data_IF_292591012239
#
_entry.id   IF_292591012239
#
_cell.length_a   1.000
_cell.length_b   1.000
_cell.length_c   1.000
_cell.angle_alpha   90.00
_cell.angle_beta   90.00
_cell.angle_gamma   90.00
#
_symmetry.space_group_name_H-M   'P 1'
#
loop_
_entity.id
_entity.type
_entity.pdbx_description
1 polymer ?
#
# COMPACT_ATOMS: atom_id res chain seq x y z
N UNK A 1 7.49 -8.75 24.54
CA UNK A 1 6.26 -8.79 23.50
C UNK A 1 6.56 -9.12 22.01
N UNK A 2 5.67 -10.55 22.01
CA UNK A 2 6.09 -10.99 20.26
C UNK A 2 5.12 -10.48 19.45
N UNK A 3 6.05 -9.59 18.85
CA UNK A 3 5.43 -9.45 17.43
C UNK A 3 5.46 -9.75 16.27
N UNK A 4 4.78 -9.99 14.98
CA UNK A 4 5.26 -10.40 13.75
C UNK A 4 6.22 -9.82 13.53
N UNK A 5 7.64 -10.36 13.08
CA UNK A 5 8.83 -9.48 12.75
C UNK A 5 9.00 -8.89 11.24
N UNK A 6 7.77 -9.40 10.46
CA UNK A 6 7.51 -8.56 9.30
C UNK A 6 6.01 -8.09 9.22
N UNK A 7 6.01 -6.90 9.29
CA UNK A 7 4.45 -6.27 9.01
C UNK A 7 4.62 -5.55 7.72
N UNK A 8 3.56 -5.84 6.32
CA UNK A 8 3.35 -5.17 5.42
C UNK A 8 1.91 -4.18 5.51
N UNK A 9 2.11 -2.98 4.82
CA UNK A 9 0.66 -2.28 4.85
C UNK A 9 0.85 -2.13 3.45
N UNK A 10 -0.62 -1.99 3.12
CA UNK A 10 -1.09 -1.49 1.76
C UNK A 10 -1.00 0.12 2.44
N UNK A 11 -1.00 0.87 1.68
CA UNK A 11 -1.66 2.55 0.60
C UNK A 11 -3.02 3.15 0.77
N UNK A 12 -3.46 2.67 -0.34
CA UNK A 12 -4.41 2.96 -1.12
C UNK A 12 -5.75 2.71 -0.02
N UNK A 13 -6.66 3.21 0.61
CA UNK A 13 -7.73 2.73 1.64
C UNK A 13 -7.20 2.48 2.97
N UNK A 14 -6.32 1.81 2.91
CA UNK A 14 -5.70 1.15 4.30
C UNK A 14 -4.72 2.95 4.80
N UNK A 15 -3.40 3.24 4.61
CA UNK A 15 -2.59 4.50 5.12
C UNK A 15 -3.53 5.58 4.46
N UNK A 16 -4.01 5.46 3.68
CA UNK A 16 -4.51 6.98 2.67
C UNK A 16 -6.35 6.81 2.65
N UNK A 17 -6.80 7.37 3.25
CA UNK A 17 -8.45 6.97 3.81
C UNK A 17 -9.37 7.95 3.20
N UNK A 18 -10.34 7.10 2.28
CA UNK A 18 -11.23 8.51 1.73
C UNK A 18 -10.97 8.47 0.60
N UNK A 19 -9.45 8.11 0.03
CA UNK A 19 -9.47 8.55 -1.14
C UNK A 19 -8.01 7.87 -1.41
N UNK A 20 -7.92 7.91 -3.21
CA UNK A 20 -6.50 6.84 -3.46
C UNK A 20 -5.47 8.47 -4.41
N UNK A 21 -4.06 7.31 -3.93
CA UNK A 21 -3.07 7.98 -4.85
C UNK A 21 -3.44 8.85 -6.23
N UNK A 22 -4.33 7.88 -6.94
CA UNK A 22 -4.74 7.99 -8.21
C UNK A 22 -5.79 9.27 -7.91
N UNK A 23 -6.36 9.02 -7.38
CA UNK A 23 -7.40 10.23 -7.37
C UNK A 23 -6.85 11.93 -7.00
N UNK A 24 -5.68 11.64 -6.24
CA UNK A 24 -5.42 12.80 -5.73
C UNK A 24 -4.29 13.68 -6.08
N UNK A 25 -4.06 12.96 -7.17
CA UNK A 25 -3.38 13.25 -8.30
C UNK A 25 -4.31 13.64 -9.65
N UNK A 26 -5.23 13.04 -10.35
CA UNK A 26 -6.51 13.50 -10.89
C UNK A 26 -6.98 14.79 -10.10
N UNK A 27 -7.10 14.62 -9.08
CA UNK A 27 -7.82 16.14 -8.61
C UNK A 27 -6.32 17.43 -8.94
N UNK A 28 -5.24 17.34 -8.62
CA UNK A 28 -4.25 18.28 -8.89
C UNK A 28 -4.22 18.02 -10.40
N UNK A 29 -4.24 17.44 -11.14
CA UNK A 29 -4.59 17.74 -12.97
C UNK A 29 -5.56 17.82 -13.32
N UNK A 30 -6.90 18.31 -12.94
CA UNK A 30 -8.25 18.54 -13.14
C UNK A 30 -8.97 17.00 -14.28
N UNK A 31 -8.56 15.82 -13.73
CA UNK A 31 -8.50 14.50 -14.46
C UNK A 31 -10.04 14.05 -13.62
N UNK A 32 -10.04 14.43 -11.87
CA UNK A 32 -11.15 13.43 -11.50
C UNK A 32 -11.89 12.66 -11.91
N UNK A 33 -12.72 12.84 -13.19
CA UNK A 33 -13.92 12.11 -13.52
C UNK A 33 -13.45 10.86 -14.22
N UNK A 34 -12.00 10.98 -14.96
CA UNK A 34 -11.39 10.08 -15.83
C UNK A 34 -10.94 9.13 -15.10
N UNK A 35 -10.61 9.65 -13.76
CA UNK A 35 -9.77 8.13 -13.11
C UNK A 35 -10.81 7.82 -12.09
N UNK A 36 -12.18 8.14 -11.35
CA UNK A 36 -13.32 7.92 -10.80
C UNK A 36 -13.83 6.43 -11.89
N UNK A 37 -13.85 7.04 -12.89
CA UNK A 37 -14.17 5.61 -14.03
C UNK A 37 -13.35 4.41 -14.28
N UNK A 38 -12.09 4.99 -14.29
CA UNK A 38 -10.84 3.74 -14.34
C UNK A 38 -11.04 2.98 -13.03
N UNK A 39 -11.39 3.83 -11.95
CA UNK A 39 -11.00 3.15 -10.27
C UNK A 39 -12.24 1.99 -10.14
N UNK A 40 -13.73 2.71 -11.00
CA UNK A 40 -14.74 1.85 -11.29
C UNK A 40 -14.62 0.75 -12.20
N UNK A 41 -14.38 0.50 -13.04
CA UNK A 41 -14.39 -0.42 -13.91
C UNK A 41 -13.10 -1.10 -13.88
N UNK A 42 -12.02 -0.92 -12.45
CA UNK A 42 -10.88 -1.64 -12.18
C UNK A 42 -11.67 -2.67 -11.11
N UNK A 43 -12.13 -1.82 -10.06
CA UNK A 43 -13.01 -2.25 -8.82
C UNK A 43 -14.00 -3.56 -9.56
N UNK A 44 -14.99 -3.48 -10.94
CA UNK A 44 -15.79 -4.20 -11.56
C UNK A 44 -14.86 -5.34 -12.42
N UNK A 45 -13.72 -5.49 -11.85
CA UNK A 45 -12.80 -6.51 -12.89
C UNK A 45 -13.32 -6.14 -14.64
N UNK A 46 -13.01 -4.82 -14.82
CA UNK A 46 -13.85 -4.92 -16.30
C UNK A 46 -11.82 -4.57 -16.61
N UNK A 47 -11.27 -3.58 -16.36
CA UNK A 47 -9.69 -3.77 -16.52
C UNK A 47 -8.78 -4.14 -15.51
N UNK A 48 -7.44 -4.04 -16.00
CA UNK A 48 -6.36 -4.57 -15.16
C UNK A 48 -5.71 -2.78 -14.94
N UNK A 49 -4.87 -3.71 -13.25
CA UNK A 49 -4.31 -2.21 -13.05
C UNK A 49 -3.16 -2.02 -14.24
N UNK A 50 -2.63 -1.75 -15.44
CA UNK A 50 -1.63 -1.51 -16.49
C UNK A 50 -2.72 -0.62 -17.16
N UNK A 51 -3.68 -1.21 -17.56
CA UNK A 51 -5.02 -0.21 -18.50
C UNK A 51 -5.21 1.27 -17.21
N UNK A 52 -5.42 1.21 -16.11
CA UNK A 52 -4.94 2.36 -15.24
C UNK A 52 -3.95 2.79 -15.38
N UNK A 53 -2.87 2.03 -15.34
CA UNK A 53 -1.52 2.80 -14.88
C UNK A 53 -1.37 3.48 -15.93
N UNK A 54 -1.06 3.38 -17.70
CA UNK A 54 -1.22 3.41 -18.64
C UNK A 54 -1.68 4.84 -19.14
N UNK A 55 -3.28 4.81 -18.54
CA UNK A 55 -3.78 5.86 -19.20
C UNK A 55 -3.34 6.98 -18.44
N UNK A 56 -3.13 6.88 -16.88
CA UNK A 56 -2.93 7.96 -16.22
C UNK A 56 -1.40 8.18 -15.99
N UNK A 57 -0.48 7.80 -16.52
CA UNK A 57 0.96 7.91 -16.54
C UNK A 57 1.22 9.10 -17.66
N UNK A 58 0.37 9.46 -18.26
CA UNK A 58 0.84 10.32 -19.64
C UNK A 58 -0.09 11.96 -18.33
N UNK A 59 -0.70 11.83 -18.00
CA UNK A 59 -1.19 13.34 -17.67
C UNK A 59 0.12 13.66 -16.03
N UNK A 60 1.00 12.62 -16.00
CA UNK A 60 2.10 12.78 -15.29
C UNK A 60 3.70 12.97 -16.11
N UNK A 61 3.03 13.44 -17.42
CA UNK A 61 4.17 13.32 -18.36
C UNK A 61 4.70 15.19 -17.72
N UNK A 62 6.30 15.30 -17.09
CA UNK A 62 6.67 16.87 -17.15
C UNK A 62 6.70 17.49 -15.96
N UNK A 63 5.73 16.67 -15.48
CA UNK A 63 5.65 16.28 -13.98
C UNK A 63 7.00 16.27 -12.90
N UNK A 64 7.30 16.59 -11.68
CA UNK A 64 8.45 16.45 -10.66
C UNK A 64 7.53 15.39 -9.62
N UNK A 65 8.44 14.66 -9.65
CA UNK A 65 7.79 13.72 -8.10
C UNK A 65 7.83 14.50 -6.75
N UNK A 66 8.39 15.37 -6.36
CA UNK A 66 8.41 16.88 -5.85
C UNK A 66 7.00 17.34 -5.47
N UNK A 67 6.88 17.62 -6.82
CA UNK A 67 4.94 17.97 -7.10
C UNK A 67 3.97 16.92 -6.39
N UNK A 68 4.24 15.61 -7.02
CA UNK A 68 3.33 14.79 -6.78
C UNK A 68 3.46 14.52 -5.35
N UNK A 69 4.64 14.74 -4.52
CA UNK A 69 4.07 14.47 -2.75
C UNK A 69 3.95 15.50 -2.53
N UNK A 70 3.89 16.80 -2.76
CA UNK A 70 3.02 17.78 -1.72
C UNK A 70 1.81 17.58 -2.56
N UNK A 71 1.22 17.18 -3.19
CA UNK A 71 -0.08 17.03 -3.46
C UNK A 71 -0.26 15.20 -2.26
N UNK A 72 0.20 14.85 -2.46
CA UNK A 72 -0.08 13.81 -1.33
C UNK A 72 0.25 14.01 0.22
N UNK A 73 0.54 15.18 0.81
CA UNK A 73 0.93 15.80 1.74
C UNK A 73 -0.31 16.07 2.09
N UNK A 74 -1.37 16.79 1.37
CA UNK A 74 -2.46 17.01 1.55
C UNK A 74 -3.64 15.57 2.17
N UNK A 75 -2.83 14.59 1.62
CA UNK A 75 -4.08 13.35 1.55
C UNK A 75 -4.91 13.36 2.99
N UNK A 76 -6.00 12.62 2.98
CA UNK A 76 -6.59 12.18 4.41
C UNK A 76 -5.77 10.97 4.49
N UNK A 77 -4.78 10.93 5.24
CA UNK A 77 -3.77 9.53 6.39
C UNK A 77 -4.41 9.57 7.90
N UNK A 78 -4.59 8.05 7.53
CA UNK A 78 -5.26 7.46 9.10
C UNK A 78 -4.25 8.17 10.65
N UNK A 79 -4.98 8.49 11.21
CA UNK A 79 -4.35 9.23 12.28
C UNK A 79 -3.41 7.40 13.14
N UNK A 80 -2.45 7.96 13.91
CA UNK A 80 -1.68 7.67 14.89
C UNK A 80 -0.41 6.69 14.06
N UNK A 81 -0.46 7.35 12.19
CA UNK A 81 0.75 6.35 11.72
C UNK A 81 1.99 6.77 12.21
N UNK A 82 2.52 7.73 12.92
CA UNK A 82 3.79 8.15 13.49
C UNK A 82 4.20 7.25 14.16
N UNK A 83 3.05 7.35 15.35
CA UNK A 83 3.75 6.41 16.77
C UNK A 83 3.35 5.50 16.17
N UNK A 84 2.54 4.26 15.23
CA UNK A 84 2.47 3.31 15.23
C UNK A 84 3.93 3.02 14.69
N UNK A 85 4.16 3.35 13.52
CA UNK A 85 5.59 3.02 12.74
C UNK A 85 6.46 2.99 13.95
N UNK A 86 6.65 3.89 14.99
CA UNK A 86 7.88 4.17 15.69
C UNK A 86 8.06 3.16 16.94
N UNK A 87 6.74 2.78 17.39
CA UNK A 87 6.56 1.28 18.09
C UNK A 87 6.88 -0.09 17.72
N UNK A 88 6.78 0.04 16.07
CA UNK A 88 6.88 -1.81 15.30
C UNK A 88 8.04 -1.29 15.25
N UNK A 89 9.05 0.03 14.64
CA UNK A 89 10.70 -0.14 14.98
C UNK A 89 11.31 -0.27 16.15
N UNK A 90 10.66 0.36 16.87
CA UNK A 90 11.03 0.33 18.55
C UNK A 90 11.18 -1.20 18.97
N UNK A 91 10.72 -1.85 18.54
CA UNK A 91 10.36 -3.70 18.89
C UNK A 91 10.79 -4.17 17.99
N UNK A 92 11.86 -3.92 16.49
CA UNK A 92 12.56 -4.31 15.46
C UNK A 92 11.53 -5.25 14.58
N UNK A 93 10.36 -4.64 14.62
CA UNK A 93 9.75 -5.37 13.42
C UNK A 93 10.07 -4.13 11.61
N UNK A 94 10.75 -5.40 10.78
CA UNK A 94 10.59 -5.04 9.30
C UNK A 94 9.41 -4.45 8.78
N UNK A 95 9.06 -3.26 8.46
CA UNK A 95 8.05 -2.61 7.56
C UNK A 95 8.33 -2.38 6.06
N UNK A 96 7.34 -3.32 5.83
CA UNK A 96 7.17 -2.77 4.22
C UNK A 96 5.63 -2.28 3.70
N UNK A 97 6.21 -1.66 2.84
CA UNK A 97 5.03 -1.52 1.62
C UNK A 97 4.45 -1.29 0.83
N UNK A 98 3.36 -2.23 0.66
CA UNK A 98 2.84 -3.50 -0.36
C UNK A 98 1.77 -2.25 -1.28
N UNK A 99 2.17 -1.81 -2.35
CA UNK A 99 0.89 -1.05 -2.96
C UNK A 99 0.91 -1.33 -4.38
N UNK A 100 -0.38 -1.41 -5.33
CA UNK A 100 -0.05 -1.35 -6.85
C UNK A 100 -0.57 0.17 -7.58
N UNK A 101 -0.54 0.96 -6.52
CA UNK A 101 -0.37 1.95 -7.10
C UNK A 101 0.74 2.96 -7.04
N UNK A 102 1.04 4.21 -7.80
CA UNK A 102 2.07 4.79 -8.10
C UNK A 102 3.42 4.43 -7.36
N UNK A 103 4.68 3.97 -7.26
CA UNK A 103 5.35 3.53 -6.48
C UNK A 103 6.47 5.14 -5.84
N UNK A 104 5.93 6.16 -6.47
CA UNK A 104 6.73 7.50 -5.95
C UNK A 104 6.04 7.78 -4.60
N UNK A 105 4.85 7.37 -4.69
CA UNK A 105 4.19 7.69 -3.15
C UNK A 105 4.36 6.45 -1.95
N UNK A 106 4.60 5.36 -2.32
CA UNK A 106 5.42 4.66 -1.69
C UNK A 106 6.62 5.15 -1.16
N UNK A 107 7.52 5.75 -2.00
CA UNK A 107 8.75 6.09 -1.58
C UNK A 107 8.64 7.47 -0.90
N UNK A 108 7.96 8.12 -0.89
CA UNK A 108 7.40 8.99 -0.11
C UNK A 108 7.47 8.33 1.53
N UNK A 109 6.75 7.71 1.55
CA UNK A 109 6.73 7.17 2.71
C UNK A 109 7.45 6.72 3.49
N UNK A 110 8.41 5.69 2.77
CA UNK A 110 9.58 5.32 2.96
C UNK A 110 10.78 6.07 3.71
N UNK A 111 10.98 7.61 3.08
CA UNK A 111 11.33 8.36 2.95
C UNK A 111 10.85 9.01 5.08
N UNK A 112 9.50 8.89 4.93
CA UNK A 112 9.12 9.37 6.05
C UNK A 112 9.21 8.82 7.43
N UNK A 113 9.38 7.32 7.36
CA UNK A 113 8.88 6.70 8.38
C UNK A 113 9.48 5.56 8.26
N UNK A 114 10.56 5.33 7.67
CA UNK A 114 11.39 4.36 7.09
C UNK A 114 11.59 2.80 6.93
N UNK A 115 10.44 2.86 5.93
CA UNK A 115 10.03 1.12 5.70
C UNK A 115 11.16 0.64 4.93
N UNK A 116 11.56 -0.29 5.14
CA UNK A 116 12.75 -1.30 4.64
C UNK A 116 12.47 -1.17 3.12
N UNK A 117 10.94 -1.81 2.59
CA UNK A 117 10.88 -1.97 0.98
C UNK A 117 9.91 -1.45 1.16
N UNK A 118 9.41 -0.99 -0.05
CA UNK A 118 8.09 -0.83 -1.08
C UNK A 118 8.40 -1.08 -2.13
N UNK A 119 7.42 -1.50 -2.76
CA UNK A 119 6.98 -2.18 -4.07
C UNK A 119 5.27 -0.60 -4.62
N UNK A 120 5.43 -0.49 -6.03
CA UNK A 120 4.40 -0.19 -7.09
C UNK A 120 4.51 -0.22 -7.75
N UNK A 121 3.88 0.21 -8.91
CA UNK A 121 3.72 0.49 -10.27
C UNK A 121 4.84 1.88 -10.06
N UNK A 122 5.74 1.34 -11.70
CA UNK A 122 6.96 2.25 -11.49
C UNK A 122 6.61 3.34 -12.86
N UNK A 123 7.24 4.63 -12.58
CA UNK A 123 6.93 5.57 -13.99
C UNK A 123 8.84 5.91 -14.10
N UNK A 124 8.82 5.96 -15.50
CA UNK A 124 10.36 6.58 -15.84
C UNK A 124 10.41 8.11 -15.28
N UNK A 125 11.68 8.27 -15.02
CA UNK A 125 12.34 9.66 -14.16
C UNK A 125 13.46 9.81 -14.91
N UNK A 126 13.29 11.12 -14.87
CA UNK A 126 15.36 11.79 -14.94
C UNK A 126 15.04 13.03 -14.38
N UNK A 127 16.21 13.26 -13.36
CA UNK A 127 16.46 14.46 -12.44
C UNK A 127 14.98 14.59 -11.83
N UNK A 128 14.38 13.86 -11.60
CA UNK A 128 12.84 13.88 -10.83
C UNK A 128 11.73 14.51 -11.40
N UNK A 129 11.81 14.49 -12.39
CA UNK A 129 10.97 15.02 -13.79
C UNK A 129 10.27 13.31 -14.22
N UNK A 130 9.24 13.08 -14.29
CA UNK A 130 8.50 11.97 -14.88
C UNK A 130 7.96 12.29 -16.07
N UNK A 131 8.28 10.90 -16.79
CA UNK A 131 8.52 10.98 -18.66
C UNK A 131 7.20 10.45 -19.01
N UNK A 132 5.52 10.15 -17.99
CA UNK A 132 4.43 9.43 -18.69
C UNK A 132 4.61 8.53 -18.91
N UNK A 133 5.44 7.59 -19.04
CA UNK A 133 5.66 6.17 -19.58
C UNK A 133 6.29 5.12 -18.69
N UNK A 134 5.30 4.14 -18.43
CA UNK A 134 5.07 2.88 -17.05
C UNK A 134 6.39 2.20 -17.39
N UNK A 135 7.61 2.21 -16.75
CA UNK A 135 8.86 1.63 -16.57
C UNK A 135 8.63 -0.10 -16.37
N UNK A 136 7.52 -0.67 -15.28
CA UNK A 136 7.23 -1.92 -14.56
C UNK A 136 5.82 -1.35 -14.17
N UNK A 137 4.86 -2.32 -14.42
CA UNK A 137 3.67 -2.87 -14.27
C UNK A 137 3.46 -3.69 -12.72
N UNK A 138 3.05 -3.19 -12.04
CA UNK A 138 2.88 -3.70 -10.55
C UNK A 138 0.84 -4.03 -10.59
N UNK A 139 1.03 -5.73 -9.99
CA UNK A 139 -0.44 -5.87 -9.78
C UNK A 139 -0.45 -6.55 -8.72
N UNK A 140 -1.64 -7.34 -8.33
CA UNK A 140 -2.05 -7.62 -6.91
C UNK A 140 -1.05 -9.32 -6.76
N UNK A 141 -0.71 -10.03 -7.86
CA UNK A 141 0.09 -11.17 -7.46
C UNK A 141 1.38 -10.51 -7.79
N UNK A 142 1.86 -9.51 -8.33
CA UNK A 142 3.57 -8.58 -7.91
C UNK A 142 3.58 -8.21 -6.32
N UNK A 143 2.63 -7.76 -5.80
CA UNK A 143 2.37 -7.30 -4.60
C UNK A 143 2.47 -8.50 -3.56
N UNK A 144 2.17 -9.72 -4.06
CA UNK A 144 2.48 -10.70 -3.15
C UNK A 144 3.71 -11.65 -3.09
N UNK A 145 4.58 -11.78 -4.56
CA UNK A 145 6.11 -11.88 -5.17
C UNK A 145 7.10 -10.73 -4.30
N UNK A 146 6.17 -9.47 -4.13
CA UNK A 146 7.18 -8.67 -3.88
C UNK A 146 7.74 -9.56 -2.55
N UNK A 147 6.49 -9.60 -1.63
CA UNK A 147 6.84 -9.95 0.21
C UNK A 147 7.17 -11.07 0.25
N UNK A 148 7.05 -11.78 -0.66
CA UNK A 148 8.05 -13.36 -0.66
C UNK A 148 9.12 -13.28 -1.08
N UNK A 149 9.95 -12.40 -2.05
CA UNK A 149 11.22 -12.32 -2.56
C UNK A 149 11.53 -11.66 -1.21
N UNK A 150 11.50 -10.44 -0.79
CA UNK A 150 12.01 -10.02 0.35
C UNK A 150 12.39 -10.88 1.35
N UNK A 151 11.20 -11.34 1.74
CA UNK A 151 11.31 -12.44 3.16
C UNK A 151 12.40 -13.79 2.46
N UNK A 152 12.24 -13.91 1.53
CA UNK A 152 13.39 -15.30 1.06
C UNK A 152 14.59 -14.41 1.53
N UNK A 153 14.92 -13.23 1.08
CA UNK A 153 16.25 -12.78 0.91
C UNK A 153 16.89 -12.24 2.59
N UNK A 154 15.44 -11.82 3.43
CA UNK A 154 15.82 -11.74 4.67
C UNK A 154 15.52 -12.45 5.60
N UNK A 155 15.89 -14.06 5.17
CA UNK A 155 15.47 -15.08 6.10
C UNK A 155 14.03 -15.34 6.83
N UNK A 156 13.55 -14.67 6.17
CA UNK A 156 11.67 -14.85 6.74
C UNK A 156 10.54 -16.04 6.14
N UNK A 157 9.84 -16.53 6.71
CA UNK A 157 9.31 -17.65 6.10
C UNK A 157 7.45 -16.27 6.28
N UNK A 158 6.47 -16.35 5.40
CA UNK A 158 5.53 -15.69 4.74
C UNK A 158 4.59 -16.08 6.50
N UNK A 159 4.73 -17.56 7.33
CA UNK A 159 4.17 -17.41 8.10
C UNK A 159 4.34 -16.38 9.54
N UNK A 160 5.81 -15.84 9.74
CA UNK A 160 6.06 -14.60 9.92
C UNK A 160 5.86 -13.05 9.72
N UNK A 161 5.16 -13.27 8.08
CA UNK A 161 4.27 -11.99 8.25
C UNK A 161 2.85 -12.00 8.68
N UNK A 162 2.71 -10.43 8.78
CA UNK A 162 1.44 -9.78 9.32
C UNK A 162 0.76 -8.63 8.23
N UNK A 163 -0.12 -9.17 7.07
CA UNK A 163 -0.47 -7.94 6.45
C UNK A 163 -1.80 -7.30 6.84
N UNK A 164 -1.67 -5.89 6.15
CA UNK A 164 -2.62 -5.26 6.89
C UNK A 164 -3.06 -4.29 5.17
N UNK A 165 -4.37 -4.29 4.91
CA UNK A 165 -4.90 -3.95 3.53
C UNK A 165 -5.94 -3.79 3.67
N UNK A 166 -7.07 -3.21 2.58
CA UNK A 166 -8.57 -2.87 2.52
C UNK A 166 -9.11 -3.18 1.58
N UNK A 167 -8.37 -3.66 0.63
CA UNK A 167 -9.20 -4.31 -0.70
C UNK A 167 -8.61 -5.69 -1.50
N UNK A 168 -9.13 -5.93 -2.99
CA UNK A 168 -9.02 -7.23 -3.72
C UNK A 168 -7.71 -7.28 -3.89
N UNK A 169 -6.63 -6.24 -3.60
CA UNK A 169 -5.42 -6.07 -4.55
C UNK A 169 -4.90 -6.81 -3.50
N UNK A 170 -5.03 -6.82 -1.72
CA UNK A 170 -4.49 -7.99 -0.31
C UNK A 170 -4.72 -9.03 -0.44
N UNK A 171 -6.25 -9.51 -1.01
CA UNK A 171 -6.48 -10.78 -1.03
C UNK A 171 -5.14 -12.32 -1.29
N UNK A 172 -4.44 -11.85 -2.34
CA UNK A 172 -3.35 -13.10 -2.75
C UNK A 172 -2.56 -12.86 -1.35
N UNK A 173 -2.07 -11.93 -0.95
CA UNK A 173 -0.91 -11.73 0.06
C UNK A 173 -1.78 -12.14 1.55
N UNK A 174 -3.20 -11.87 1.93
CA UNK A 174 -4.03 -12.15 2.83
C UNK A 174 -3.99 -13.54 3.12
N UNK A 175 -3.70 -14.50 2.01
CA UNK A 175 -3.89 -16.18 2.25
C UNK A 175 -2.31 -16.71 2.22
N UNK A 176 -1.36 -16.32 2.46
CA UNK A 176 0.31 -16.26 2.57
C UNK A 176 0.63 -15.91 3.45
N UNK A 177 0.28 -14.75 4.49
CA UNK A 177 1.11 -14.34 5.25
C UNK A 177 0.44 -14.91 6.59
N UNK A 178 1.02 -15.30 7.38
CA UNK A 178 0.75 -15.96 8.92
C UNK A 178 -0.32 -15.01 9.82
N UNK A 179 -0.42 -13.96 9.60
CA UNK A 179 -1.54 -12.99 9.87
C UNK A 179 -2.34 -12.15 8.83
N UNK A 180 -3.40 -12.03 8.78
CA UNK A 180 -3.73 -11.04 8.05
C UNK A 180 -5.16 -9.90 8.81
N UNK A 181 -4.73 -8.81 8.42
CA UNK A 181 -6.04 -8.06 8.89
C UNK A 181 -6.47 -7.00 7.84
N UNK A 182 -7.96 -6.99 7.73
CA UNK A 182 -8.85 -6.41 6.69
C UNK A 182 -9.30 -4.76 7.50
N UNK A 183 -8.66 -3.79 7.19
CA UNK A 183 -8.02 -2.38 8.11
C UNK A 183 -9.45 -1.63 7.15
N UNK A 184 -10.70 -1.06 7.80
CA UNK A 184 -11.83 -0.55 7.40
C UNK A 184 -12.04 -0.93 5.59
N UNK A 185 -12.06 -2.23 5.56
CA UNK A 185 -12.24 -3.00 4.23
C UNK A 185 -13.16 -3.08 3.60
N UNK A 186 -13.12 -3.40 2.38
CA UNK A 186 -14.32 -4.66 1.27
C UNK A 186 -14.83 -5.78 1.88
N UNK A 187 -15.82 -6.27 1.72
CA UNK A 187 -16.15 -7.24 1.90
C UNK A 187 -15.39 -8.59 1.72
N UNK A 188 -14.63 -8.21 0.50
CA UNK A 188 -13.95 -9.56 0.02
C UNK A 188 -12.97 -9.61 0.83
N UNK A 189 -12.11 -8.34 0.67
CA UNK A 189 -11.46 -8.38 1.77
C UNK A 189 -10.89 -8.84 3.07
N UNK A 190 -11.99 -8.46 3.93
CA UNK A 190 -12.82 -8.90 4.91
C UNK A 190 -12.79 -10.71 4.93
N UNK A 191 -13.43 -11.23 3.96
CA UNK A 191 -13.94 -12.46 4.12
C UNK A 191 -12.45 -13.14 3.86
N UNK A 192 -11.40 -12.99 3.39
CA UNK A 192 -10.10 -13.40 2.85
C UNK A 192 -9.35 -13.11 4.07
N UNK A 193 -9.61 -11.78 5.17
CA UNK A 193 -8.42 -11.83 6.42
C UNK A 193 -8.41 -13.06 7.27
N UNK A 194 -7.76 -12.92 8.32
CA UNK A 194 -7.82 -13.75 9.94
C UNK A 194 -8.02 -12.69 10.66
N UNK A 195 -8.55 -11.32 10.46
CA UNK A 195 -8.88 -10.38 11.40
C UNK A 195 -9.12 -9.24 10.31
N UNK A 196 -10.85 -8.40 11.35
CA UNK A 196 -11.14 -7.33 10.55
C UNK A 196 -11.28 -6.19 11.96
N UNK A 197 -10.66 -4.82 11.53
CA UNK A 197 -10.59 -4.10 12.41
C UNK A 197 -11.19 -2.47 11.29
N UNK A 198 -12.58 -2.08 11.97
CA UNK A 198 -12.80 -0.90 11.82
C UNK A 198 -12.27 0.59 12.32
N UNK A 199 -11.62 1.12 12.32
CA UNK A 199 -10.42 2.09 13.16
C UNK A 199 -10.47 3.47 12.44
N UNK A 200 -10.24 4.62 12.98
CA UNK A 200 -10.11 5.71 12.17
C UNK A 200 -8.80 6.02 12.77
N UNK A 201 -7.79 5.24 13.55
CA UNK A 201 -6.38 5.08 14.53
C UNK A 201 -5.63 3.91 14.23
N UNK A 202 -4.63 4.16 13.59
CA UNK A 202 -3.74 3.07 13.01
C UNK A 202 -3.21 2.25 14.19
N UNK A 203 -2.86 3.10 15.39
CA UNK A 203 -2.45 2.08 16.71
C UNK A 203 -3.82 1.11 17.29
N UNK A 204 -4.40 1.07 16.51
CA UNK A 204 -5.27 -0.09 16.97
C UNK A 204 -4.95 -1.20 16.25
N UNK A 205 -4.03 -1.36 15.37
CA UNK A 205 -3.57 -2.59 15.09
C UNK A 205 -2.58 -3.03 15.72
N UNK A 206 -1.82 -2.38 16.53
CA UNK A 206 -0.73 -2.60 17.32
C UNK A 206 -1.57 -3.78 18.43
N UNK A 207 -2.70 -3.94 18.88
CA UNK A 207 -3.43 -4.40 20.05
C UNK A 207 -3.70 -5.95 19.48
N UNK A 208 -3.70 -5.96 18.04
CA UNK A 208 -4.07 -7.14 17.21
C UNK A 208 -2.22 -7.72 16.87
N UNK A 209 -1.95 -7.07 16.59
CA UNK A 209 -0.60 -7.91 16.28
C UNK A 209 0.70 -8.38 17.48
N UNK A 210 -0.08 -7.94 18.99
CA UNK A 210 0.37 -8.38 20.17
C UNK A 210 -0.50 -10.06 20.56
N UNK A 211 -1.70 -9.79 20.06
CA UNK A 211 -2.33 -10.43 20.75
C UNK A 211 -2.57 -12.13 20.10
N UNK A 212 -2.02 -12.24 18.95
CA UNK A 212 -2.38 -13.54 18.01
C UNK A 212 -1.30 -14.25 18.04
N UNK A 213 -0.01 -14.27 19.01
CA UNK A 213 1.23 -14.78 19.34
C UNK A 213 0.79 -16.04 20.37
N UNK A 214 -0.13 -15.72 21.38
CA UNK A 214 -0.40 -16.08 22.91
C UNK A 214 -1.69 -17.13 22.68
N UNK A 215 -1.91 -17.63 21.19
CA UNK A 215 -2.55 -18.77 21.00
C UNK A 215 -2.16 -19.89 20.10
N UNK A 216 -0.47 -19.89 20.30
CA UNK A 216 0.18 -20.82 20.03
C UNK A 216 1.13 -21.83 21.11
#
# INVERSE_FOLDING_TARGET
MSLYPVVVFDLDGTLLRGTTVSLLVAQWLGREGEVSELERAFHAHEISNSVVADTSAGWLAGKSVAEAWRVLEDGSWIDGMAETFQVLAGAQVSLLLGTITWSFAAEMLRERYGFQAVSGTEMQASNGVLSGVVSRYFDEHDKLRFVEDWCAQSGYSMSQVAAIGDSRSDVPLFHRAGMSIALNATPDAQAAATHVLDTENLRDVLALLQSAREVV
#
